data_IF_456260587689
#
_entry.id   IF_456260587689
#
_cell.length_a   1.000
_cell.length_b   1.000
_cell.length_c   1.000
_cell.angle_alpha   90.00
_cell.angle_beta   90.00
_cell.angle_gamma   90.00
#
_symmetry.space_group_name_H-M   'P 1'
#
loop_
_entity.id
_entity.type
_entity.pdbx_description
1 polymer ?
#
# COMPACT_ATOMS: atom_id res chain seq x y z
N UNK A 1 -6.50 -2.83 -18.00
CA UNK A 1 -5.74 -2.77 -18.39
C UNK A 1 -4.53 -2.13 -17.79
N UNK A 2 -4.91 -0.28 -17.65
CA UNK A 2 -3.96 0.48 -17.26
C UNK A 2 -3.34 0.19 -15.43
N UNK A 3 -4.64 0.19 -14.84
CA UNK A 3 -4.77 -0.16 -13.59
C UNK A 3 -3.77 -1.47 -12.76
N UNK A 4 -3.26 -2.34 -13.66
CA UNK A 4 -2.98 -4.01 -13.55
C UNK A 4 -1.59 -3.45 -13.97
N UNK A 5 -1.04 -2.55 -14.70
CA UNK A 5 0.16 -2.19 -15.14
C UNK A 5 0.89 -0.96 -14.14
N UNK A 6 -0.06 -0.50 -13.60
CA UNK A 6 -0.10 0.19 -12.60
C UNK A 6 0.28 -0.48 -11.13
N UNK A 7 -0.06 -1.23 -10.92
CA UNK A 7 0.00 -2.56 -9.57
C UNK A 7 1.18 -2.96 -9.43
N UNK A 8 1.93 -3.60 -10.63
CA UNK A 8 2.88 -4.49 -11.09
C UNK A 8 4.40 -3.25 -11.12
N UNK A 9 3.92 -2.34 -11.93
CA UNK A 9 4.82 -1.04 -11.80
C UNK A 9 5.13 -1.10 -10.39
N UNK A 10 4.17 -0.33 -8.98
CA UNK A 10 4.20 0.02 -8.05
C UNK A 10 5.20 -1.30 -6.94
N UNK A 11 4.52 -2.55 -7.17
CA UNK A 11 5.37 -4.06 -6.87
C UNK A 11 6.94 -3.93 -6.84
N UNK A 12 6.72 -3.53 -7.95
CA UNK A 12 8.48 -3.88 -8.66
C UNK A 12 9.26 -2.63 -7.78
N UNK A 13 8.57 -1.13 -8.18
CA UNK A 13 9.07 -0.15 -7.75
C UNK A 13 9.71 -0.20 -6.00
N UNK A 14 8.67 -0.84 -5.74
CA UNK A 14 8.76 -1.50 -4.05
C UNK A 14 9.66 -1.92 -3.89
N UNK A 15 10.12 -3.06 -4.31
CA UNK A 15 10.86 -4.31 -4.62
C UNK A 15 12.28 -4.23 -4.71
N UNK A 16 12.83 -3.03 -5.51
CA UNK A 16 14.12 -2.23 -5.74
C UNK A 16 14.15 -1.26 -4.96
N UNK A 17 13.21 -0.49 -4.38
CA UNK A 17 13.84 0.19 -2.84
C UNK A 17 14.27 -0.43 -1.82
N UNK A 18 13.66 -1.62 -1.60
CA UNK A 18 13.72 -2.58 -0.53
C UNK A 18 15.32 -3.07 -0.39
N UNK A 19 15.50 -3.37 -1.46
CA UNK A 19 16.31 -4.16 -1.98
C UNK A 19 17.96 -3.40 -2.07
N UNK A 20 17.38 -1.87 -2.15
CA UNK A 20 18.53 -0.94 -2.41
C UNK A 20 18.96 -0.28 -0.82
N UNK A 21 17.78 -0.36 0.17
CA UNK A 21 17.82 0.16 1.67
C UNK A 21 19.16 -0.54 2.08
N UNK A 22 19.06 -1.93 1.58
CA UNK A 22 20.22 -2.69 2.13
C UNK A 22 21.78 -2.43 1.89
N UNK A 23 22.04 -1.38 0.73
CA UNK A 23 23.28 -1.05 0.35
C UNK A 23 23.55 0.39 1.20
N UNK A 24 24.98 0.23 2.14
CA UNK A 24 25.14 1.67 3.04
C UNK A 24 25.24 2.82 2.37
N UNK A 25 25.61 3.11 0.88
CA UNK A 25 25.85 4.12 0.23
C UNK A 25 24.75 4.67 -0.06
N UNK A 26 23.76 4.16 -0.17
CA UNK A 26 22.55 4.68 -0.93
C UNK A 26 21.63 6.02 0.02
N UNK A 27 21.01 6.81 -0.36
CA UNK A 27 20.45 7.95 0.39
C UNK A 27 19.35 7.14 0.65
N UNK A 28 18.80 7.33 1.90
CA UNK A 28 18.00 5.94 2.68
C UNK A 28 16.38 6.88 2.44
N UNK A 29 16.51 8.84 2.99
CA UNK A 29 15.43 9.68 2.47
C UNK A 29 14.68 9.48 1.09
N UNK A 30 14.95 9.31 0.29
CA UNK A 30 14.87 9.07 -1.11
C UNK A 30 14.35 7.82 -1.21
N UNK A 31 14.79 6.76 -0.79
CA UNK A 31 14.38 5.32 -1.19
C UNK A 31 12.82 5.18 -0.01
N UNK A 32 12.99 6.56 1.15
CA UNK A 32 11.38 6.11 1.91
C UNK A 32 10.61 7.10 0.88
N UNK A 33 10.53 7.43 -0.02
CA UNK A 33 9.52 8.52 0.08
C UNK A 33 9.29 7.88 -1.30
N UNK A 34 10.42 7.08 -1.97
CA UNK A 34 10.09 6.13 -2.88
C UNK A 34 9.24 4.77 -2.87
N UNK A 35 9.32 4.47 -1.65
CA UNK A 35 8.72 3.25 -0.62
C UNK A 35 7.35 4.00 -0.56
N UNK A 36 6.99 4.94 -0.46
CA UNK A 36 5.60 5.84 0.02
C UNK A 36 4.95 5.71 -1.19
N UNK A 37 5.66 6.58 -2.37
CA UNK A 37 4.50 6.62 -3.13
C UNK A 37 4.10 5.61 -4.18
N UNK A 38 5.23 4.37 -4.09
CA UNK A 38 5.24 3.22 -4.40
C UNK A 38 3.99 2.64 -3.96
N UNK A 39 4.06 2.58 -2.65
CA UNK A 39 2.90 2.13 -1.59
C UNK A 39 1.37 3.22 -2.14
N UNK A 40 1.69 4.40 -2.41
CA UNK A 40 0.42 5.04 -2.70
C UNK A 40 -0.60 4.75 -4.14
N UNK A 41 0.92 4.68 -5.21
CA UNK A 41 0.19 4.23 -6.33
C UNK A 41 -0.27 2.82 -6.49
N UNK A 42 0.00 2.17 -5.26
CA UNK A 42 -0.32 0.70 -5.29
C UNK A 42 -1.36 0.23 -4.67
N UNK A 43 -2.07 0.87 -3.63
CA UNK A 43 -3.23 0.67 -3.04
C UNK A 43 -4.08 2.42 -3.89
N UNK A 44 -4.32 3.29 -4.92
CA UNK A 44 -4.34 3.81 -5.78
C UNK A 44 -5.12 2.74 -6.91
N UNK A 45 -4.34 2.41 -7.40
CA UNK A 45 -4.54 1.58 -8.49
C UNK A 45 -5.57 0.60 -7.69
N UNK A 46 -5.26 -0.37 -7.37
CA UNK A 46 -6.48 -1.09 -6.63
C UNK A 46 -7.59 -0.88 -6.90
N UNK A 47 -7.63 0.26 -5.69
CA UNK A 47 -9.02 1.16 -5.29
C UNK A 47 -9.89 1.45 -7.22
N UNK A 48 -9.04 2.20 -7.86
CA UNK A 48 -9.65 2.16 -9.33
C UNK A 48 -9.62 0.81 -9.61
N UNK A 49 -8.92 -0.09 -10.27
CA UNK A 49 -9.74 -1.00 -10.18
C UNK A 49 -10.51 -2.15 -9.99
N UNK A 50 -10.90 -1.60 -8.72
CA UNK A 50 -12.09 -2.00 -7.63
C UNK A 50 -13.08 -1.43 -8.24
N UNK A 51 -13.85 0.10 -8.18
CA UNK A 51 -13.93 0.88 -8.88
C UNK A 51 -15.07 0.68 -10.43
N UNK A 52 -13.70 0.25 -11.29
CA UNK A 52 -13.96 -0.27 -12.17
C UNK A 52 -14.62 -1.92 -12.59
N UNK A 53 -14.49 -2.47 -12.03
CA UNK A 53 -14.47 -4.01 -11.64
C UNK A 53 -16.34 -3.91 -10.77
N UNK A 54 -17.01 -3.84 -11.54
CA UNK A 54 -18.63 -3.55 -11.19
C UNK A 54 -19.77 -4.67 -10.99
N UNK A 55 -19.00 -5.80 -10.75
CA UNK A 55 -19.47 -6.89 -10.70
C UNK A 55 -20.08 -7.64 -8.90
N UNK A 56 -18.70 -7.06 -8.02
CA UNK A 56 -19.70 -7.31 -6.63
C UNK A 56 -19.08 -6.07 -5.57
N UNK A 57 -18.16 -5.06 -5.58
CA UNK A 57 -17.75 -4.11 -4.80
C UNK A 57 -18.08 -3.10 -4.47
N UNK A 58 -19.13 -2.30 -4.85
CA UNK A 58 -19.31 -0.61 -4.93
C UNK A 58 -18.61 -0.28 -3.12
N UNK A 59 -17.69 0.56 -3.82
CA UNK A 59 -16.53 1.52 -2.81
C UNK A 59 -17.09 2.72 -2.99
N UNK A 60 -17.55 3.05 -0.97
CA UNK A 60 -17.89 4.16 -1.23
C UNK A 60 -17.65 5.21 -0.71
N UNK A 61 -17.39 6.27 -0.94
CA UNK A 61 -16.67 7.42 -0.26
C UNK A 61 -16.46 6.85 1.07
N UNK A 62 -16.85 6.59 2.26
CA UNK A 62 -16.42 6.26 3.45
C UNK A 62 -15.46 5.28 3.64
N UNK A 63 -15.42 4.32 2.65
CA UNK A 63 -14.00 3.37 2.50
C UNK A 63 -13.22 3.93 2.22
N UNK A 64 -13.00 4.89 1.00
CA UNK A 64 -11.75 5.73 0.68
C UNK A 64 -11.51 6.50 1.78
N UNK A 65 -12.14 7.40 2.94
CA UNK A 65 -11.67 7.75 4.13
C UNK A 65 -11.16 7.14 4.80
N UNK A 66 -11.91 5.77 5.10
CA UNK A 66 -10.79 4.47 6.12
C UNK A 66 -9.75 4.20 5.42
N UNK A 67 -9.33 4.24 4.09
CA UNK A 67 -8.21 3.58 3.44
C UNK A 67 -7.27 4.85 3.61
N UNK A 68 -7.38 6.42 3.38
CA UNK A 68 -6.40 7.41 3.59
C UNK A 68 -6.02 7.30 4.77
N UNK A 69 -7.04 7.17 6.43
CA UNK A 69 -6.57 6.98 7.22
C UNK A 69 -5.67 6.14 7.71
N UNK A 70 -5.89 4.71 7.06
CA UNK A 70 -5.00 3.82 7.79
C UNK A 70 -3.38 3.95 6.60
N UNK A 71 -3.62 4.46 5.48
CA UNK A 71 -2.30 4.95 4.71
C UNK A 71 -1.49 6.01 5.66
N UNK A 72 -2.27 7.26 6.03
CA UNK A 72 -1.76 7.82 6.66
C UNK A 72 -1.06 7.70 8.30
N UNK A 73 -1.73 6.61 9.45
CA UNK A 73 -1.14 6.09 10.07
C UNK A 73 -0.09 5.10 9.46
N UNK A 74 0.45 4.40 8.45
CA UNK A 74 0.63 3.37 7.77
C UNK A 74 2.50 4.01 7.75
N UNK A 75 2.36 5.67 7.16
CA UNK A 75 3.22 6.26 6.96
C UNK A 75 3.83 7.07 8.32
N UNK A 76 3.39 7.37 9.69
CA UNK A 76 4.07 7.43 10.51
C UNK A 76 4.82 6.26 11.50
N UNK A 77 3.79 5.06 11.05
CA UNK A 77 5.09 3.81 11.39
C UNK A 77 6.10 3.81 10.88
N UNK A 78 6.04 3.83 9.10
CA UNK A 78 7.32 3.47 8.59
C UNK A 78 8.01 4.54 9.04
N UNK A 79 7.90 6.13 9.34
CA UNK A 79 9.17 6.83 9.69
C UNK A 79 9.82 6.61 11.01
N UNK A 80 8.57 5.92 12.05
CA UNK A 80 9.26 5.84 13.34
C UNK A 80 10.55 4.92 13.38
N UNK A 81 10.36 3.41 12.70
CA UNK A 81 10.57 1.90 12.19
C UNK A 81 12.05 2.44 10.67
N UNK A 82 11.80 3.52 10.21
CA UNK A 82 13.35 3.79 8.93
C UNK A 82 14.70 3.16 9.84
N UNK A 83 14.84 3.22 10.94
CA UNK A 83 16.25 2.90 10.96
C UNK A 83 16.46 1.27 11.26
N UNK A 84 15.73 0.63 10.92
CA UNK A 84 15.74 -0.98 11.24
C UNK A 84 15.06 -1.54 10.23
N UNK A 85 15.86 -2.45 9.17
CA UNK A 85 15.22 -3.12 8.16
C UNK A 85 14.15 -4.14 7.91
N UNK A 86 14.56 -4.89 9.71
CA UNK A 86 13.13 -5.46 9.40
C UNK A 86 12.00 -4.91 10.27
N UNK A 87 12.31 -3.62 10.61
CA UNK A 87 11.25 -2.99 11.16
C UNK A 87 10.23 -2.53 9.75
N UNK A 88 10.80 -2.28 9.10
CA UNK A 88 10.24 -1.66 7.96
C UNK A 88 9.55 -2.99 6.81
N UNK A 89 10.09 -4.23 6.79
CA UNK A 89 9.06 -5.30 6.86
C UNK A 89 8.02 -5.85 7.32
N UNK A 90 8.17 -5.53 8.33
CA UNK A 90 7.27 -5.90 9.53
C UNK A 90 6.31 -4.82 9.42
N UNK A 91 6.09 -3.42 9.33
CA UNK A 91 5.64 -2.24 8.92
C UNK A 91 4.36 -3.02 7.69
N UNK A 92 5.56 -2.93 6.28
CA UNK A 92 4.99 -3.31 5.32
C UNK A 92 3.82 -4.22 5.40
N UNK A 93 4.17 -5.61 6.09
CA UNK A 93 3.50 -6.55 6.29
C UNK A 93 2.04 -6.60 6.95
N UNK A 94 2.41 -5.57 8.41
CA UNK A 94 1.06 -5.13 8.94
C UNK A 94 0.00 -4.57 8.48
N UNK A 95 0.78 -3.14 7.61
CA UNK A 95 0.12 -2.26 6.68
C UNK A 95 -1.08 -3.29 5.21
N UNK A 96 -0.12 -3.75 4.76
CA UNK A 96 -1.01 -4.99 4.06
C UNK A 96 -2.11 -5.88 4.00
N UNK A 97 -1.81 -6.52 5.53
CA UNK A 97 -2.93 -7.19 6.17
C UNK A 97 -3.59 -6.74 6.59
N UNK A 98 -3.77 -4.80 7.08
CA UNK A 98 -4.65 -3.91 7.68
C UNK A 98 -5.69 -3.72 6.33
N UNK A 99 -5.11 -4.02 5.06
CA UNK A 99 -5.48 -3.70 3.87
C UNK A 99 -6.68 -4.66 3.18
N UNK A 100 -5.98 -5.49 3.34
CA UNK A 100 -6.49 -6.96 3.29
C UNK A 100 -7.70 -7.36 4.08
N UNK A 101 -7.77 -7.09 5.45
CA UNK A 101 -8.73 -7.43 6.03
C UNK A 101 -10.16 -6.45 5.81
N UNK A 102 -9.26 -4.74 6.05
CA UNK A 102 -10.78 -3.95 5.32
C UNK A 102 -11.04 -4.86 3.82
N UNK A 103 -10.70 -4.82 3.32
CA UNK A 103 -11.26 -5.57 2.13
C UNK A 103 -12.15 -6.77 2.76
N UNK A 104 -11.65 -7.77 3.06
CA UNK A 104 -12.53 -9.22 3.58
C UNK A 104 -14.13 -8.82 3.98
N UNK A 105 -13.80 -8.11 5.53
CA UNK A 105 -14.84 -7.13 5.82
C UNK A 105 -16.00 -6.49 4.66
N UNK A 106 -15.48 -5.81 4.02
CA UNK A 106 -16.33 -5.42 3.03
C UNK A 106 -16.88 -6.55 1.70
N UNK A 107 -16.25 -7.50 1.42
CA UNK A 107 -16.79 -8.69 0.82
C UNK A 107 -17.47 -8.94 1.04
N UNK A 108 -17.73 -9.91 2.58
CA UNK A 108 -18.54 -10.05 3.20
C UNK A 108 -19.50 -9.44 3.53
N UNK A 109 -19.87 -8.20 3.62
CA UNK A 109 -20.99 -7.29 4.00
C UNK A 109 -21.79 -7.22 2.85
N UNK A 110 -20.74 -7.46 1.24
CA UNK A 110 -21.84 -7.37 0.43
C UNK A 110 -22.71 -8.31 -0.32
N UNK A 111 -22.27 -9.28 0.36
CA UNK A 111 -22.94 -11.18 0.02
C UNK A 111 -24.23 -11.42 0.78
N UNK A 112 -24.60 -10.27 2.04
CA UNK A 112 -25.41 -10.13 3.55
C UNK A 112 -26.65 -9.04 2.62
#
# INVERSE_FOLDING_TARGET
MYSHIAIVVSILLMTVSFLYLQIKNVNRSFLFFLIIGSLGLYYFSLSINQIYNKNKCKFAIRDFLVLIITFSLGIVYLWFVIRSELGIAICLLIWNLAFFLIFLMKSKNSLN
#
